data_IF_197277824741
#
_entry.id   IF_197277824741
#
_cell.length_a   1.000
_cell.length_b   1.000
_cell.length_c   1.000
_cell.angle_alpha   90.00
_cell.angle_beta   90.00
_cell.angle_gamma   90.00
#
_symmetry.space_group_name_H-M   'P 1'
#
loop_
_entity.id
_entity.type
_entity.pdbx_description
1 polymer ?
#
# COMPACT_ATOMS: atom_id res chain seq x y z
N UNK A 1 27.47 27.06 12.81
CA UNK A 1 26.22 26.16 11.74
C UNK A 1 26.15 24.85 12.09
N UNK A 2 25.13 24.43 12.59
CA UNK A 2 24.79 22.93 12.14
C UNK A 2 23.25 22.92 13.05
N UNK A 3 22.37 23.30 11.85
CA UNK A 3 20.88 22.80 12.60
C UNK A 3 20.17 22.10 11.51
N UNK A 4 20.84 21.87 10.17
CA UNK A 4 21.01 21.48 9.28
C UNK A 4 20.54 20.10 8.53
N UNK A 5 19.95 19.45 8.02
CA UNK A 5 19.68 18.01 7.84
C UNK A 5 20.30 16.92 9.18
N UNK A 6 19.47 17.64 10.01
CA UNK A 6 18.56 16.40 11.16
C UNK A 6 16.95 16.84 10.81
N UNK A 7 16.30 16.52 9.41
CA UNK A 7 15.23 16.20 9.41
C UNK A 7 15.14 14.75 9.83
N UNK A 8 14.35 14.21 11.29
CA UNK A 8 14.72 13.25 11.39
C UNK A 8 14.81 11.65 10.70
N UNK A 9 15.74 11.17 10.96
CA UNK A 9 15.69 10.03 10.08
C UNK A 9 15.25 9.42 10.99
N UNK A 10 15.05 9.65 12.20
CA UNK A 10 13.85 8.58 13.22
C UNK A 10 12.35 8.77 12.72
N UNK A 11 11.96 9.87 12.08
CA UNK A 11 10.71 10.24 11.62
C UNK A 11 10.27 9.76 10.19
N UNK A 12 11.44 9.76 9.02
CA UNK A 12 11.52 8.93 7.78
C UNK A 12 10.83 7.67 8.29
N UNK A 13 11.77 6.94 9.29
CA UNK A 13 11.92 5.56 9.53
C UNK A 13 10.31 5.27 10.28
N UNK A 14 9.78 5.98 10.80
CA UNK A 14 8.30 6.06 11.37
C UNK A 14 7.27 5.97 10.08
N UNK A 15 7.18 7.18 9.78
CA UNK A 15 6.60 7.44 8.34
C UNK A 15 6.90 6.49 7.39
N UNK A 16 7.73 5.60 7.01
CA UNK A 16 7.70 4.73 6.37
C UNK A 16 7.24 3.28 6.62
N UNK A 17 7.49 3.21 8.11
CA UNK A 17 6.26 2.43 8.90
C UNK A 17 4.99 2.12 8.36
N UNK A 18 4.28 3.66 8.79
CA UNK A 18 3.38 3.59 9.28
C UNK A 18 2.34 3.38 7.64
N UNK A 19 3.41 3.76 6.80
CA UNK A 19 2.96 3.82 5.07
C UNK A 19 3.18 2.33 5.22
N UNK A 20 3.81 1.47 5.31
CA UNK A 20 3.80 0.22 4.89
C UNK A 20 2.67 -0.40 5.95
N UNK A 21 2.31 -0.42 6.90
CA UNK A 21 1.39 -1.18 8.07
C UNK A 21 -0.01 -0.59 6.97
N UNK A 22 -0.38 0.86 6.91
CA UNK A 22 -1.39 1.29 6.06
C UNK A 22 -1.66 -0.11 4.90
N UNK A 23 -0.34 -0.03 4.12
CA UNK A 23 -0.71 -1.04 3.07
C UNK A 23 -0.79 -2.57 3.15
N UNK A 24 -0.48 -2.63 4.37
CA UNK A 24 -0.99 -4.36 5.33
C UNK A 24 -2.23 -4.22 5.42
N UNK A 25 -2.98 -3.22 6.32
CA UNK A 25 -3.78 -3.63 6.90
C UNK A 25 -5.29 -3.28 5.69
N UNK A 26 -4.53 -2.33 4.92
CA UNK A 26 -5.92 -1.78 3.09
C UNK A 26 -5.65 -3.66 2.23
N UNK A 27 -4.54 -3.65 2.26
CA UNK A 27 -4.23 -5.86 1.73
C UNK A 27 -4.90 -6.80 2.28
N UNK A 28 -5.15 -6.44 3.72
CA UNK A 28 -5.56 -7.46 4.49
C UNK A 28 -7.02 -7.31 4.10
N UNK A 29 -7.53 -6.47 4.35
CA UNK A 29 -9.40 -5.63 4.06
C UNK A 29 -9.72 -6.83 2.80
N UNK A 30 -8.89 -6.07 1.54
CA UNK A 30 -9.28 -6.44 0.61
C UNK A 30 -9.44 -7.92 0.09
N UNK A 31 -8.36 -8.55 0.76
CA UNK A 31 -8.07 -10.36 1.02
C UNK A 31 -9.22 -10.89 1.15
N UNK A 32 -9.73 -10.60 2.45
CA UNK A 32 -10.94 -10.73 3.34
C UNK A 32 -12.45 -10.17 2.42
N UNK A 33 -12.49 -9.50 2.09
CA UNK A 33 -13.35 -9.08 1.00
C UNK A 33 -13.71 -9.68 -0.41
N UNK A 34 -12.18 -10.53 -0.93
CA UNK A 34 -12.24 -11.03 -2.20
C UNK A 34 -12.81 -12.58 -1.76
N UNK A 35 -12.35 -13.07 -0.46
CA UNK A 35 -12.90 -14.14 -0.31
C UNK A 35 -14.20 -14.06 0.51
N UNK A 36 -15.00 -13.55 0.53
CA UNK A 36 -16.41 -13.13 0.98
C UNK A 36 -16.98 -13.13 0.03
N UNK A 37 -16.23 -12.49 -0.99
CA UNK A 37 -17.21 -12.17 -2.58
C UNK A 37 -17.40 -13.71 -2.93
N UNK A 38 -16.22 -14.26 -2.96
CA UNK A 38 -15.98 -15.67 -3.84
C UNK A 38 -16.78 -16.76 -3.22
N UNK A 39 -16.87 -16.65 -1.43
CA UNK A 39 -18.05 -17.51 -1.19
C UNK A 39 -19.29 -17.25 -1.17
N UNK A 40 -19.85 -15.90 -1.99
CA UNK A 40 -21.26 -15.81 -2.22
C UNK A 40 -21.80 -15.72 -3.70
N UNK A 41 -20.94 -16.14 -4.62
CA UNK A 41 -20.34 -15.87 -6.07
C UNK A 41 -22.01 -17.36 -6.52
N UNK A 42 -22.41 -16.58 -7.37
CA UNK A 42 -23.61 -17.43 -7.77
C UNK A 42 -25.04 -17.77 -6.91
N UNK A 43 -24.69 -17.06 -5.69
CA UNK A 43 -25.91 -17.19 -4.39
C UNK A 43 -27.03 -16.41 -5.29
N UNK A 44 -27.07 -15.44 -6.00
CA UNK A 44 -27.72 -14.43 -6.01
C UNK A 44 -28.90 -15.26 -7.14
N UNK A 45 -29.14 -16.25 -7.88
CA UNK A 45 -30.14 -17.36 -8.61
C UNK A 45 -29.15 -17.02 -10.07
N UNK A 46 -29.82 -17.70 -10.76
CA UNK A 46 -29.63 -18.01 -12.24
C UNK A 46 -30.97 -17.33 -13.26
N UNK A 47 -31.99 -16.53 -12.53
CA UNK A 47 -33.00 -16.05 -12.82
C UNK A 47 -32.29 -14.23 -13.77
N UNK A 48 -33.44 -14.04 -14.37
CA UNK A 48 -32.79 -12.49 -14.74
C UNK A 48 -32.28 -11.55 -14.47
N UNK A 49 -32.86 -11.47 -13.08
CA UNK A 49 -31.99 -10.30 -12.09
C UNK A 49 -30.97 -11.06 -11.35
N UNK A 50 -30.77 -12.18 -10.98
CA UNK A 50 -29.82 -12.59 -10.06
C UNK A 50 -28.52 -12.56 -11.90
N UNK A 51 -28.15 -12.74 -12.69
CA UNK A 51 -27.70 -12.59 -13.64
C UNK A 51 -27.29 -11.65 -13.86
N UNK A 52 -28.32 -10.05 -14.03
CA UNK A 52 -28.11 -9.20 -14.11
C UNK A 52 -27.32 -7.99 -13.24
N UNK A 53 -27.44 -8.70 -11.70
CA UNK A 53 -26.77 -8.28 -10.26
C UNK A 53 -25.39 -9.08 -10.15
N UNK A 54 -25.46 -9.87 -11.18
CA UNK A 54 -23.84 -11.04 -11.13
C UNK A 54 -23.21 -10.29 -12.37
N UNK A 55 -23.35 -10.71 -13.78
CA UNK A 55 -22.39 -10.36 -14.64
C UNK A 55 -22.92 -9.19 -15.99
N UNK A 56 -23.92 -8.84 -15.30
CA UNK A 56 -24.48 -7.12 -16.31
C UNK A 56 -23.33 -6.34 -16.11
N UNK A 57 -22.67 -5.79 -17.16
CA UNK A 57 -22.28 -4.51 -17.42
C UNK A 57 -21.75 -3.65 -16.44
N UNK A 58 -22.74 -3.65 -14.75
CA UNK A 58 -23.02 -3.11 -13.89
C UNK A 58 -22.67 -4.09 -12.62
N UNK A 59 -22.47 -5.26 -13.00
CA UNK A 59 -22.93 -6.28 -12.11
C UNK A 59 -21.56 -6.16 -10.85
N UNK A 60 -21.84 -7.16 -9.64
CA UNK A 60 -20.91 -6.89 -8.59
C UNK A 60 -19.50 -7.85 -9.28
N UNK A 61 -19.54 -8.57 -9.88
CA UNK A 61 -18.46 -9.43 -10.04
C UNK A 61 -17.71 -8.44 -10.77
N UNK A 62 -18.19 -7.70 -12.08
CA UNK A 62 -17.00 -6.80 -12.93
C UNK A 62 -16.69 -5.87 -12.00
N UNK A 63 -17.64 -4.98 -11.36
CA UNK A 63 -17.48 -3.39 -10.20
C UNK A 63 -16.18 -3.82 -9.30
N UNK A 64 -16.49 -5.40 -8.87
CA UNK A 64 -15.97 -5.52 -7.58
C UNK A 64 -14.27 -6.43 -7.91
N UNK A 65 -14.02 -6.60 -9.14
CA UNK A 65 -12.66 -7.08 -9.93
C UNK A 65 -11.90 -5.51 -10.29
N UNK A 66 -12.31 -4.41 -10.85
CA UNK A 66 -12.29 -3.42 -11.56
C UNK A 66 -11.78 -2.60 -9.55
N UNK A 67 -12.49 -2.89 -8.93
CA UNK A 67 -12.50 -1.55 -7.34
C UNK A 67 -11.18 -2.54 -6.29
N UNK A 68 -11.15 -4.10 -6.92
CA UNK A 68 -9.72 -4.85 -6.06
C UNK A 68 -8.56 -4.53 -6.79
N UNK A 69 -8.32 -4.21 -8.42
CA UNK A 69 -7.22 -3.83 -9.08
C UNK A 69 -7.17 -2.09 -8.33
N UNK A 70 -8.15 -1.66 -8.62
CA UNK A 70 -7.93 -0.03 -8.01
C UNK A 70 -7.47 0.15 -6.85
N UNK A 71 -7.73 -0.85 -5.44
CA UNK A 71 -7.34 -0.65 -4.72
C UNK A 71 -5.75 -1.59 -4.23
N UNK A 72 -5.38 -2.48 -5.19
CA UNK A 72 -4.40 -2.99 -4.57
C UNK A 72 -3.19 -2.15 -5.55
N UNK A 73 -3.87 -1.31 -6.62
CA UNK A 73 -2.74 -0.23 -7.11
C UNK A 73 -2.22 0.54 -5.98
N UNK A 74 -3.34 0.81 -5.15
CA UNK A 74 -2.91 2.13 -4.12
C UNK A 74 -2.24 1.17 -2.97
N UNK A 75 -2.34 0.22 -2.59
CA UNK A 75 -1.15 -0.55 -1.78
C UNK A 75 0.15 -0.70 -2.23
N UNK A 76 0.09 -0.95 -3.84
CA UNK A 76 1.24 -1.21 -4.32
C UNK A 76 2.02 0.38 -4.23
N UNK A 77 1.43 1.36 -4.26
CA UNK A 77 1.71 2.94 -4.41
C UNK A 77 2.38 3.44 -2.72
N UNK A 78 1.89 3.11 -1.33
CA UNK A 78 2.40 2.78 -0.32
C UNK A 78 3.32 2.36 -0.11
N UNK A 79 3.65 0.93 -0.88
CA UNK A 79 4.31 0.49 -0.38
C UNK A 79 5.76 0.76 -1.00
N UNK A 80 5.62 1.42 -2.52
CA UNK A 80 6.44 2.21 -3.33
C UNK A 80 7.16 3.31 -2.18
N UNK A 81 6.57 4.20 -1.82
CA UNK A 81 6.36 5.19 -0.87
C UNK A 81 7.40 5.07 0.42
N UNK A 82 6.54 3.99 1.22
CA UNK A 82 7.48 3.17 2.47
C UNK A 82 8.48 3.15 2.10
N UNK A 83 9.45 1.95 0.82
CA UNK A 83 10.54 2.12 0.14
C UNK A 83 11.14 2.87 0.18
N UNK A 84 10.39 4.15 -0.66
CA UNK A 84 11.45 5.50 -1.23
C UNK A 84 11.88 6.13 -0.13
N UNK A 85 10.89 6.17 0.97
CA UNK A 85 11.40 7.29 2.56
C UNK A 85 12.74 6.36 2.83
N UNK A 86 12.15 5.02 3.09
CA UNK A 86 13.45 4.43 3.92
C UNK A 86 14.52 4.05 3.36
N UNK A 87 14.68 3.73 1.56
CA UNK A 87 16.05 3.54 1.23
C UNK A 87 16.42 5.84 1.54
N UNK A 88 15.67 6.53 1.38
CA UNK A 88 16.09 8.10 1.65
C UNK A 88 16.52 8.66 2.77
N UNK A 89 16.18 7.75 3.80
CA UNK A 89 16.93 7.78 4.95
C UNK A 89 18.11 6.64 5.81
N UNK A 90 18.48 5.67 4.81
CA UNK A 90 19.62 5.35 4.69
C UNK A 90 20.57 6.00 3.79
N UNK A 91 19.69 6.65 3.28
CA UNK A 91 21.25 7.08 2.34
C UNK A 91 21.68 8.66 3.17
N UNK A 92 20.60 9.02 3.99
CA UNK A 92 20.92 9.95 4.63
C UNK A 92 21.91 9.70 5.75
N UNK A 93 21.91 8.78 6.57
CA UNK A 93 22.67 7.74 7.35
C UNK A 93 24.01 7.67 6.78
N UNK A 94 23.83 7.51 5.66
CA UNK A 94 25.67 6.98 5.45
C UNK A 94 26.40 8.11 4.86
N UNK A 95 25.85 9.61 4.25
CA UNK A 95 26.17 10.31 4.18
C UNK A 95 26.68 11.11 5.15
N UNK A 96 26.19 11.04 6.63
CA UNK A 96 26.57 11.35 7.53
C UNK A 96 27.42 10.71 8.63
N UNK A 97 27.35 9.22 8.12
CA UNK A 97 28.83 8.32 8.54
C UNK A 97 30.12 8.64 7.77
N UNK A 98 29.82 8.80 6.50
CA UNK A 98 31.13 8.91 5.95
C UNK A 98 31.79 10.40 5.78
N UNK A 99 30.84 11.02 5.86
CA UNK A 99 31.30 12.97 6.47
C UNK A 99 32.12 12.46 7.58
N UNK A 100 31.24 11.90 8.92
CA UNK A 100 31.82 11.93 10.03
C UNK A 100 33.51 11.36 9.99
N UNK A 101 34.27 10.56 9.05
CA UNK A 101 34.84 10.11 9.07
C UNK A 101 35.83 10.09 8.20
N UNK A 102 36.01 10.83 7.33
CA UNK A 102 36.68 12.19 6.12
C UNK A 102 37.00 13.40 7.34
N UNK A 103 35.91 13.89 7.93
CA UNK A 103 36.79 14.96 8.74
C UNK A 103 37.30 14.78 10.62
N UNK A 104 37.29 13.42 10.56
CA UNK A 104 38.13 12.78 12.21
C UNK A 104 39.97 11.96 11.61
N UNK A 105 40.36 12.43 10.33
CA UNK A 105 41.78 12.75 10.11
C UNK A 105 42.72 13.86 9.84
#
# INVERSE_FOLDING_TARGET
MSGKVRFDVADMRQVAGELGSSATDIGAVLSTLAGAVAAHAGCWGNDEYGSHFADGDNGYLTRGATAREAIAAKVTLLEQYSKGVSDTATLFESTESGTATGFGQ
#
